data_IF_086250286201
#
_entry.id   IF_086250286201
#
_cell.length_a   1.000
_cell.length_b   1.000
_cell.length_c   1.000
_cell.angle_alpha   90.00
_cell.angle_beta   90.00
_cell.angle_gamma   90.00
#
_symmetry.space_group_name_H-M   'P 1'
#
loop_
_entity.id
_entity.type
_entity.pdbx_description
1 polymer ?
#
# COMPACT_ATOMS: atom_id res chain seq x y z
N UNK A 1 -59.73 29.43 6.42
CA UNK A 1 -60.04 28.93 5.22
C UNK A 1 -59.16 27.30 5.27
N UNK A 2 -59.69 26.71 5.64
CA UNK A 2 -58.66 24.75 5.72
C UNK A 2 -58.70 24.49 4.55
N UNK A 3 -57.57 24.16 3.95
CA UNK A 3 -57.36 22.65 2.70
C UNK A 3 -56.11 22.38 3.14
N UNK A 4 -56.07 21.15 3.73
CA UNK A 4 -55.76 19.85 3.31
C UNK A 4 -54.52 19.87 1.75
N UNK A 5 -53.37 19.31 2.22
CA UNK A 5 -52.67 18.42 2.46
C UNK A 5 -53.36 16.74 1.67
N UNK A 6 -53.23 16.85 0.52
CA UNK A 6 -53.70 15.23 -0.32
C UNK A 6 -52.89 15.80 -1.80
N UNK A 7 -51.89 15.26 -2.29
CA UNK A 7 -52.73 13.66 -3.10
C UNK A 7 -50.78 12.85 -3.33
N UNK A 8 -50.83 11.66 -2.86
CA UNK A 8 -50.30 10.52 -3.32
C UNK A 8 -49.94 10.77 -5.03
N UNK A 9 -49.40 10.79 -5.54
CA UNK A 9 -49.17 10.68 -7.50
C UNK A 9 -48.08 9.17 -7.52
N UNK A 10 -47.90 8.23 -6.89
CA UNK A 10 -47.76 7.36 -7.14
C UNK A 10 -48.37 6.42 -8.15
N UNK A 11 -48.06 6.69 -9.26
CA UNK A 11 -48.81 6.33 -10.83
C UNK A 11 -47.61 5.71 -11.74
N UNK A 12 -47.03 4.42 -11.27
CA UNK A 12 -46.31 3.81 -12.01
C UNK A 12 -45.80 4.24 -13.75
N UNK A 13 -44.47 3.05 -14.45
CA UNK A 13 -43.99 3.06 -15.34
C UNK A 13 -42.86 4.16 -15.68
N UNK A 14 -41.89 3.62 -15.72
CA UNK A 14 -40.27 3.99 -16.29
C UNK A 14 -39.98 4.83 -15.46
N UNK A 15 -38.69 4.22 -14.29
CA UNK A 15 -37.93 4.27 -13.41
C UNK A 15 -36.77 3.72 -13.03
N UNK A 16 -36.92 2.20 -13.81
CA UNK A 16 -36.02 1.54 -13.67
C UNK A 16 -34.79 1.85 -14.26
N UNK A 17 -34.53 3.05 -15.20
CA UNK A 17 -33.35 4.38 -15.88
C UNK A 17 -32.67 4.95 -14.89
N UNK A 18 -33.27 5.17 -13.54
CA UNK A 18 -33.05 6.12 -12.52
C UNK A 18 -31.86 5.32 -11.13
N UNK A 19 -31.80 4.39 -11.21
CA UNK A 19 -30.71 3.65 -10.82
C UNK A 19 -29.31 3.41 -11.04
N UNK A 20 -29.16 4.03 -12.04
CA UNK A 20 -28.00 4.28 -12.85
C UNK A 20 -27.00 5.72 -12.59
N UNK A 21 -27.53 6.02 -12.00
CA UNK A 21 -26.65 7.51 -11.96
C UNK A 21 -26.49 8.33 -10.45
N UNK A 22 -26.35 6.84 -9.02
CA UNK A 22 -25.40 7.20 -8.21
C UNK A 22 -24.31 6.76 -8.03
N UNK A 23 -23.81 7.98 -8.69
CA UNK A 23 -21.56 7.84 -9.04
C UNK A 23 -21.17 7.98 -7.46
N UNK A 24 -20.76 6.83 -7.17
CA UNK A 24 -20.23 6.62 -5.66
C UNK A 24 -18.96 5.37 -6.33
N UNK A 25 -18.30 5.74 -7.21
CA UNK A 25 -17.06 5.11 -7.62
C UNK A 25 -15.37 5.65 -6.16
N UNK A 26 -15.48 5.68 -4.86
CA UNK A 26 -15.22 5.90 -4.07
C UNK A 26 -13.43 4.52 -4.52
N UNK A 27 -12.54 5.35 -5.46
CA UNK A 27 -11.30 5.00 -5.68
C UNK A 27 -10.48 5.12 -4.47
N UNK A 28 -10.58 4.59 -3.66
CA UNK A 28 -9.55 4.73 -2.35
C UNK A 28 -8.25 4.51 -2.95
N UNK A 29 -7.23 5.34 -2.74
CA UNK A 29 -5.45 5.66 -3.39
C UNK A 29 -5.14 4.10 -2.35
N UNK A 30 -4.40 3.77 -2.91
CA UNK A 30 -3.51 2.86 -1.76
C UNK A 30 -2.41 3.39 -2.03
N UNK A 31 -2.33 4.04 -0.31
CA UNK A 31 -1.23 4.48 0.10
C UNK A 31 -0.02 3.65 -0.16
N UNK A 32 0.75 3.79 -0.98
CA UNK A 32 1.92 2.76 -1.22
C UNK A 32 3.01 3.23 -0.17
N UNK A 33 2.74 2.80 0.94
CA UNK A 33 3.88 2.62 2.05
C UNK A 33 5.22 2.75 1.39
N UNK A 34 6.40 3.12 1.84
CA UNK A 34 7.40 4.01 1.41
C UNK A 34 8.09 2.82 1.98
N UNK A 35 9.33 1.94 1.43
CA UNK A 35 10.05 0.81 2.25
C UNK A 35 10.45 1.57 3.13
N UNK A 36 10.74 1.06 4.27
CA UNK A 36 11.34 1.65 5.40
C UNK A 36 12.80 1.54 5.28
N UNK A 37 13.67 2.85 5.59
CA UNK A 37 15.00 2.70 5.23
C UNK A 37 15.57 2.47 7.42
N UNK A 38 15.93 1.55 7.29
CA UNK A 38 16.64 1.32 8.38
C UNK A 38 17.85 2.16 8.58
N UNK A 39 18.30 3.07 9.78
CA UNK A 39 20.05 2.93 10.06
C UNK A 39 20.93 1.62 10.53
N UNK A 40 20.03 0.90 10.95
CA UNK A 40 21.00 -0.53 11.43
C UNK A 40 20.67 -1.54 10.77
N UNK A 41 21.51 -2.68 11.09
CA UNK A 41 21.28 -4.16 10.31
C UNK A 41 19.81 -4.63 10.87
N UNK A 42 19.42 -4.81 10.37
CA UNK A 42 18.19 -6.15 10.86
C UNK A 42 19.13 -7.58 11.42
N UNK A 43 18.82 -7.43 12.56
CA UNK A 43 18.88 -8.94 13.47
C UNK A 43 18.56 -10.14 12.62
N UNK A 44 19.36 -11.13 12.95
CA UNK A 44 19.32 -12.37 12.16
C UNK A 44 17.70 -13.13 12.49
N UNK A 45 16.97 -13.52 11.20
CA UNK A 45 15.91 -14.09 11.57
C UNK A 45 14.70 -13.22 11.69
N UNK A 46 15.05 -11.55 11.70
CA UNK A 46 14.05 -10.87 12.01
C UNK A 46 12.90 -10.73 10.21
N UNK A 47 14.10 -11.10 9.67
CA UNK A 47 13.88 -10.86 7.56
C UNK A 47 12.96 -12.16 7.72
N UNK A 48 12.17 -12.63 7.04
CA UNK A 48 11.73 -13.66 6.78
C UNK A 48 12.49 -13.64 4.93
N UNK A 49 12.43 -15.40 4.56
CA UNK A 49 12.75 -15.61 3.12
C UNK A 49 12.30 -14.79 2.08
N UNK A 50 12.98 -13.96 1.33
CA UNK A 50 12.74 -13.20 0.68
C UNK A 50 12.86 -11.92 0.58
N UNK A 51 12.11 -11.45 1.81
CA UNK A 51 11.84 -10.24 2.52
C UNK A 51 12.88 -9.48 2.09
N UNK A 52 12.50 -8.22 2.07
CA UNK A 52 14.15 -7.40 1.68
C UNK A 52 13.88 -5.60 2.82
N UNK A 53 14.72 -5.21 3.41
CA UNK A 53 15.39 -4.28 4.49
C UNK A 53 16.34 -3.79 3.97
N UNK A 54 16.05 -2.25 3.10
CA UNK A 54 17.43 -0.94 3.13
C UNK A 54 17.42 -0.53 3.95
N UNK A 55 19.30 -0.61 4.36
CA UNK A 55 19.93 -0.13 5.56
C UNK A 55 20.80 1.08 5.08
N UNK A 56 20.82 2.15 5.69
CA UNK A 56 21.68 3.26 4.88
C UNK A 56 22.39 3.64 6.68
N UNK A 57 23.72 3.00 6.39
CA UNK A 57 24.96 2.75 7.52
C UNK A 57 26.11 3.30 7.22
N UNK A 58 25.95 4.36 6.30
CA UNK A 58 27.20 4.86 5.19
C UNK A 58 28.43 3.93 4.82
N UNK A 59 28.16 2.49 4.66
CA UNK A 59 29.35 1.71 4.37
C UNK A 59 29.15 1.32 2.92
N UNK A 60 28.03 1.95 1.73
CA UNK A 60 27.61 1.53 0.91
C UNK A 60 28.23 2.73 0.03
N UNK A 61 28.56 3.47 -1.52
CA UNK A 61 29.39 4.47 -1.63
C UNK A 61 27.94 5.32 -1.92
N UNK A 62 28.46 6.88 -1.85
CA UNK A 62 26.92 8.26 -2.22
C UNK A 62 26.20 7.63 -3.00
N UNK A 63 24.59 7.82 -1.84
CA UNK A 63 23.55 7.08 -2.84
C UNK A 63 23.09 6.21 -3.12
N UNK A 64 24.07 5.39 -2.61
CA UNK A 64 24.16 3.82 -2.19
C UNK A 64 22.90 3.23 -0.92
N UNK A 65 22.01 2.28 -0.77
CA UNK A 65 21.64 1.66 0.82
C UNK A 65 22.09 0.14 0.83
N UNK A 66 22.08 -0.73 1.80
CA UNK A 66 22.73 -1.78 2.11
C UNK A 66 20.75 -2.54 1.68
N UNK A 67 20.87 -3.49 0.19
CA UNK A 67 19.65 -4.04 0.41
C UNK A 67 19.85 -5.39 1.18
N UNK A 68 19.28 -5.76 2.85
CA UNK A 68 19.25 -6.96 2.92
C UNK A 68 18.26 -7.90 2.54
N UNK A 69 18.24 -9.10 2.03
CA UNK A 69 17.21 -9.98 1.48
C UNK A 69 17.25 -11.12 2.50
N UNK A 70 16.25 -11.43 3.30
CA UNK A 70 16.12 -12.65 4.34
C UNK A 70 16.56 -13.93 3.76
N UNK A 71 16.88 -14.36 4.59
CA UNK A 71 17.65 -15.91 4.30
C UNK A 71 16.21 -17.05 5.42
N UNK A 72 16.98 -18.46 4.99
CA UNK A 72 16.10 -19.14 5.98
C UNK A 72 17.14 -20.07 6.22
N UNK A 73 18.02 -20.05 7.19
CA UNK A 73 19.20 -20.98 8.24
C UNK A 73 18.63 -21.93 8.39
N UNK A 74 17.20 -22.67 8.77
CA UNK A 74 17.22 -24.06 8.63
C UNK A 74 16.87 -24.22 7.34
N UNK A 75 16.41 -23.99 6.25
CA UNK A 75 16.36 -24.52 4.85
C UNK A 75 18.04 -24.31 4.21
N UNK A 76 18.83 -23.73 4.77
CA UNK A 76 20.35 -23.77 4.45
C UNK A 76 20.34 -22.33 3.37
N UNK A 77 19.77 -21.35 3.56
CA UNK A 77 19.68 -20.46 2.75
C UNK A 77 20.05 -19.20 2.99
N UNK A 78 21.61 -18.30 3.25
CA UNK A 78 21.83 -17.62 3.50
C UNK A 78 21.21 -16.28 3.13
N UNK A 79 21.06 -15.03 4.05
CA UNK A 79 21.05 -13.79 4.03
C UNK A 79 21.47 -13.14 2.79
N UNK A 80 20.94 -12.53 2.08
CA UNK A 80 21.82 -11.76 0.82
C UNK A 80 22.14 -9.98 1.25
N UNK A 81 23.22 -9.84 0.91
CA UNK A 81 23.43 -8.16 0.94
C UNK A 81 24.25 -7.81 0.00
N UNK A 82 23.63 -6.43 -0.59
CA UNK A 82 24.23 -5.62 -1.68
C UNK A 82 24.09 -3.94 -1.58
N UNK A 83 25.04 -3.70 -1.33
CA UNK A 83 24.88 -1.63 -2.47
C UNK A 83 24.30 -1.73 -3.40
N UNK A 84 22.80 -1.56 -3.09
CA UNK A 84 22.10 -0.89 -4.30
C UNK A 84 21.69 0.52 -4.18
N UNK A 85 20.90 1.17 -5.65
CA UNK A 85 20.64 2.61 -5.75
C UNK A 85 19.51 2.65 -4.77
N UNK A 86 19.68 4.20 -4.05
CA UNK A 86 18.60 4.17 -2.66
C UNK A 86 16.95 4.37 -3.49
N UNK A 87 16.28 3.21 -3.26
CA UNK A 87 14.84 3.37 -3.73
C UNK A 87 14.23 4.77 -3.60
N UNK A 88 13.89 5.30 -4.84
CA UNK A 88 13.27 6.65 -5.18
C UNK A 88 11.96 6.23 -5.04
N UNK A 89 11.51 6.20 -3.77
CA UNK A 89 10.33 6.15 -3.51
C UNK A 89 9.65 6.19 -1.61
N UNK A 90 9.49 6.68 -0.92
CA UNK A 90 8.26 8.36 -1.52
C UNK A 90 8.32 9.30 -0.50
N UNK A 91 8.22 10.67 -0.82
CA UNK A 91 7.72 11.19 -0.10
C UNK A 91 7.04 11.25 1.28
#
# INVERSE_FOLDING_TARGET
MNLISEMHATSHRHGWTGVFLALAICVSGAARAAPALLKEMPAKGVLRLGEVAYVDDGTCPAGEVKKVTGGNQKAGVARQVECVKRPVGSP
#
